data_IF_326707995085
#
_entry.id   IF_326707995085
#
_cell.length_a   1.000
_cell.length_b   1.000
_cell.length_c   1.000
_cell.angle_alpha   90.00
_cell.angle_beta   90.00
_cell.angle_gamma   90.00
#
_symmetry.space_group_name_H-M   'P 1'
#
loop_
_entity.id
_entity.type
_entity.pdbx_description
1 polymer ?
#
# COMPACT_ATOMS: atom_id res chain seq x y z
N UNK A 1 -3.22 19.87 -1.86
CA UNK A 1 -4.55 19.27 -1.25
C UNK A 1 -5.31 19.49 -1.64
N UNK A 2 -6.42 20.37 -1.08
CA UNK A 2 -7.50 20.71 -1.52
C UNK A 2 -7.34 21.55 -2.70
N UNK A 3 -8.09 21.13 -3.97
CA UNK A 3 -8.31 21.59 -5.91
C UNK A 3 -9.78 22.88 -5.38
N UNK A 4 -9.95 24.07 -5.50
CA UNK A 4 -10.77 24.62 -5.77
C UNK A 4 -11.54 24.50 -7.38
N UNK A 5 -11.44 23.74 -8.01
CA UNK A 5 -11.48 23.65 -8.86
C UNK A 5 -12.26 22.15 -8.99
N UNK A 6 -12.54 21.46 -8.11
CA UNK A 6 -12.56 19.92 -7.93
C UNK A 6 -13.46 19.92 -6.73
N UNK A 7 -14.91 19.31 -6.72
CA UNK A 7 -15.71 18.96 -6.13
C UNK A 7 -15.55 17.47 -5.52
N UNK A 8 -14.36 16.99 -5.76
CA UNK A 8 -14.10 15.98 -5.01
C UNK A 8 -13.93 16.09 -3.05
N UNK A 9 -13.75 15.21 -2.58
CA UNK A 9 -14.11 15.37 -1.10
C UNK A 9 -12.58 15.19 -0.63
N UNK A 10 -12.24 15.85 0.40
CA UNK A 10 -11.04 15.02 1.04
C UNK A 10 -10.58 13.86 1.53
N UNK A 11 -9.84 13.20 0.83
CA UNK A 11 -9.74 11.80 1.50
C UNK A 11 -8.36 12.17 2.97
N UNK A 12 -8.25 12.06 4.22
CA UNK A 12 -7.56 12.52 5.33
C UNK A 12 -7.48 10.93 5.63
N UNK A 13 -6.35 10.50 5.73
CA UNK A 13 -5.60 8.91 6.24
C UNK A 13 -4.68 9.38 7.64
N UNK A 14 -5.66 8.76 8.64
CA UNK A 14 -4.81 9.04 9.87
C UNK A 14 -3.96 7.63 10.46
N UNK A 15 -2.45 7.73 10.31
CA UNK A 15 -1.88 6.71 10.88
C UNK A 15 -1.23 6.51 12.27
N UNK A 16 -1.24 5.65 13.16
CA UNK A 16 -1.23 5.51 15.08
C UNK A 16 -0.72 4.02 14.92
N UNK A 17 -0.02 4.29 15.99
CA UNK A 17 0.45 2.69 16.72
C UNK A 17 -0.14 1.47 16.42
N UNK A 18 0.09 0.52 15.70
CA UNK A 18 -0.19 -0.66 15.61
C UNK A 18 -1.53 -1.58 16.57
N UNK A 19 -0.59 -1.37 17.91
CA UNK A 19 -1.31 -1.72 19.34
C UNK A 19 -2.34 -1.43 19.52
N UNK A 20 -2.69 -0.07 19.38
CA UNK A 20 -4.31 0.68 19.96
C UNK A 20 -4.91 0.63 18.70
N UNK A 21 -4.58 -0.48 17.51
CA UNK A 21 -5.90 -0.43 17.24
C UNK A 21 -7.41 -0.19 17.38
N UNK A 22 -7.56 -1.58 18.23
CA UNK A 22 -8.62 -1.47 18.47
C UNK A 22 -9.40 -0.48 18.98
N UNK A 23 -8.47 -0.21 19.85
CA UNK A 23 -8.96 1.12 21.04
C UNK A 23 -9.37 2.70 20.15
N UNK A 24 -8.46 2.55 19.63
CA UNK A 24 -9.00 4.13 18.41
C UNK A 24 -10.21 3.69 17.46
N UNK A 25 -10.61 2.41 16.85
CA UNK A 25 -11.50 1.97 16.08
C UNK A 25 -12.54 1.93 17.37
N UNK A 26 -12.80 1.74 18.60
CA UNK A 26 -13.62 1.54 19.32
C UNK A 26 -14.09 2.73 19.70
N UNK A 27 -12.81 3.43 20.08
CA UNK A 27 -13.07 5.03 20.58
C UNK A 27 -14.17 5.67 19.66
N UNK A 28 -13.58 5.96 18.19
CA UNK A 28 -14.68 6.49 16.96
C UNK A 28 -15.70 6.01 16.64
N UNK A 29 -15.77 4.70 16.60
CA UNK A 29 -17.03 4.00 16.33
C UNK A 29 -18.52 4.37 17.79
N UNK A 30 -17.44 4.45 19.16
CA UNK A 30 -18.18 4.94 19.98
C UNK A 30 -18.70 6.78 20.14
N UNK A 31 -17.93 7.53 19.97
CA UNK A 31 -17.90 8.46 19.53
C UNK A 31 -19.29 9.22 18.47
N UNK A 32 -19.17 8.28 17.55
CA UNK A 32 -20.03 8.62 16.82
C UNK A 32 -21.21 7.71 16.58
N UNK A 33 -21.46 6.96 17.29
CA UNK A 33 -22.49 6.23 17.50
C UNK A 33 -24.06 6.93 17.31
N UNK A 34 -24.94 6.20 16.49
CA UNK A 34 -25.01 5.40 15.83
C UNK A 34 -24.83 5.72 14.14
N UNK A 35 -23.73 6.86 13.98
CA UNK A 35 -23.80 7.81 12.51
C UNK A 35 -22.37 6.78 12.07
N UNK A 36 -21.47 6.25 12.76
CA UNK A 36 -20.64 5.51 12.08
C UNK A 36 -20.45 3.86 12.42
N UNK A 37 -19.49 3.50 11.30
CA UNK A 37 -19.56 1.75 11.04
C UNK A 37 -18.14 1.88 10.30
N UNK A 38 -17.54 0.46 10.47
CA UNK A 38 -16.75 0.30 9.69
C UNK A 38 -16.64 0.44 8.20
N UNK A 39 -15.92 0.19 7.20
CA UNK A 39 -16.57 0.08 5.75
C UNK A 39 -16.09 -1.39 5.38
N UNK A 40 -16.90 -2.10 4.17
CA UNK A 40 -17.33 -3.52 3.82
C UNK A 40 -15.95 -3.27 3.19
N UNK A 41 -15.25 -4.59 2.85
CA UNK A 41 -14.33 -4.99 1.15
C UNK A 41 -14.90 -6.18 0.69
N UNK A 42 -15.17 -6.16 -0.61
CA UNK A 42 -15.74 -7.66 -1.00
C UNK A 42 -14.47 -7.85 -1.72
N UNK A 43 -13.93 -9.21 -1.21
CA UNK A 43 -13.22 -9.56 -1.77
C UNK A 43 -13.57 -10.77 -2.73
N UNK A 44 -13.41 -10.64 -3.86
CA UNK A 44 -13.41 -11.33 -5.35
C UNK A 44 -12.58 -12.47 -5.38
N UNK A 45 -13.19 -13.60 -6.17
CA UNK A 45 -12.13 -14.95 -6.50
C UNK A 45 -10.95 -14.12 -7.81
N UNK A 46 -9.75 -14.34 -6.58
CA UNK A 46 -8.14 -14.40 -7.47
C UNK A 46 -8.01 -15.35 -8.12
N UNK A 47 -7.18 -15.67 -8.78
CA UNK A 47 -6.10 -16.56 -9.91
C UNK A 47 -6.19 -18.10 -8.85
N UNK A 48 -5.54 -17.87 -7.69
CA UNK A 48 -4.94 -18.84 -6.82
C UNK A 48 -6.36 -19.02 -5.92
N UNK A 49 -7.36 -18.58 -5.47
CA UNK A 49 -8.36 -18.43 -4.61
C UNK A 49 -9.19 -19.37 -5.52
N UNK A 50 -9.74 -18.90 -7.01
CA UNK A 50 -10.44 -19.69 -7.35
C UNK A 50 -10.35 -20.87 -7.77
N UNK A 51 -9.25 -21.55 -8.17
CA UNK A 51 -8.48 -22.61 -8.73
C UNK A 51 -8.95 -23.54 -6.77
N UNK A 52 -8.43 -22.92 -6.02
CA UNK A 52 -8.08 -23.50 -4.98
C UNK A 52 -9.48 -24.30 -4.17
N UNK A 53 -10.67 -22.75 -4.68
CA UNK A 53 -12.26 -23.74 -4.41
C UNK A 53 -12.83 -24.36 -5.58
N UNK A 54 -12.16 -24.38 -6.23
CA UNK A 54 -12.61 -25.29 -7.27
C UNK A 54 -11.92 -27.00 -7.39
N UNK A 55 -10.82 -26.40 -7.22
CA UNK A 55 -10.54 -27.95 -6.91
C UNK A 55 -10.20 -28.71 -5.72
N UNK A 56 -11.21 -27.90 -4.77
CA UNK A 56 -11.70 -28.87 -3.50
C UNK A 56 -13.20 -29.61 -3.83
N UNK A 57 -13.97 -28.47 -4.51
CA UNK A 57 -15.14 -29.03 -4.88
C UNK A 57 -14.76 -30.55 -5.84
N UNK A 58 -13.31 -30.41 -6.62
CA UNK A 58 -12.89 -31.79 -7.68
C UNK A 58 -12.72 -33.08 -6.17
N UNK A 59 -12.48 -32.79 -5.58
CA UNK A 59 -11.68 -33.36 -4.17
C UNK A 59 -10.32 -34.02 -4.42
N UNK A 60 -9.27 -32.80 -4.66
CA UNK A 60 -8.48 -32.62 -4.69
C UNK A 60 -7.74 -32.21 -3.26
N UNK A 61 -7.04 -33.48 -3.09
CA UNK A 61 -6.10 -32.93 -1.80
C UNK A 61 -5.47 -31.37 -0.93
N UNK A 62 -5.57 -30.89 -0.63
CA UNK A 62 -4.76 -30.06 0.19
C UNK A 62 -3.44 -29.65 -0.23
N UNK A 63 -2.66 -31.15 -0.23
CA UNK A 63 -1.45 -31.36 -0.75
C UNK A 63 -1.02 -31.14 -2.24
N UNK A 64 -1.88 -31.54 -2.92
CA UNK A 64 -2.32 -31.34 -4.53
C UNK A 64 -2.94 -29.97 -4.86
N UNK A 65 -3.43 -29.20 -3.94
CA UNK A 65 -3.87 -28.08 -4.25
C UNK A 65 -3.31 -26.83 -4.03
N UNK A 66 -2.21 -27.19 -3.27
CA UNK A 66 -0.99 -26.40 -2.69
C UNK A 66 0.61 -26.72 -3.80
N UNK A 67 0.29 -27.59 -4.05
CA UNK A 67 1.34 -27.82 -5.81
C UNK A 67 0.84 -27.12 -6.64
N UNK A 68 -0.67 -27.27 -7.22
CA UNK A 68 -0.99 -26.57 -8.31
C UNK A 68 -0.86 -24.75 -7.93
N UNK A 69 -1.21 -24.50 -6.85
CA UNK A 69 -1.20 -22.60 -6.75
C UNK A 69 0.13 -21.93 -6.30
N UNK A 70 0.97 -22.56 -5.37
CA UNK A 70 2.10 -21.74 -5.00
C UNK A 70 2.41 -20.92 -5.35
N UNK A 71 3.01 -21.48 -6.73
CA UNK A 71 3.76 -20.98 -8.20
C UNK A 71 3.29 -19.60 -8.65
N UNK A 72 1.76 -19.50 -8.49
CA UNK A 72 0.97 -18.81 -9.44
C UNK A 72 1.29 -17.40 -9.01
N UNK A 73 1.74 -16.18 -9.41
CA UNK A 73 1.27 -15.37 -9.78
C UNK A 73 0.08 -14.64 -8.93
N UNK A 74 0.13 -13.17 -7.83
CA UNK A 74 -1.09 -12.74 -7.49
C UNK A 74 -2.05 -11.57 -9.04
N UNK A 75 -2.70 -12.59 -9.42
CA UNK A 75 -3.16 -11.95 -10.75
C UNK A 75 -4.77 -12.50 -10.71
N UNK A 76 -5.88 -11.57 -11.66
CA UNK A 76 -7.28 -11.93 -11.97
C UNK A 76 -6.75 -13.43 -12.69
N UNK A 77 -8.12 -13.99 -12.26
CA UNK A 77 -8.10 -15.01 -12.91
C UNK A 77 -7.93 -15.62 -14.53
N UNK A 78 -8.47 -13.88 -15.00
CA UNK A 78 -8.21 -14.45 -16.73
C UNK A 78 -7.05 -14.59 -17.38
N UNK A 79 -6.38 -14.36 -16.15
CA UNK A 79 -4.92 -14.11 -16.78
C UNK A 79 -3.75 -15.42 -16.88
N UNK A 80 -4.34 -16.75 -15.98
CA UNK A 80 -3.64 -17.88 -15.67
C UNK A 80 -3.39 -18.76 -16.77
N UNK A 81 -4.12 -18.77 -17.86
CA UNK A 81 -3.41 -19.70 -19.01
C UNK A 81 -2.63 -18.76 -20.02
N UNK A 82 -2.69 -17.50 -19.91
CA UNK A 82 -1.19 -16.69 -20.38
C UNK A 82 -0.11 -16.91 -19.14
N UNK A 83 -0.29 -16.48 -18.39
CA UNK A 83 1.19 -16.74 -17.18
C UNK A 83 1.52 -18.03 -17.22
N UNK A 84 0.95 -19.45 -17.42
CA UNK A 84 1.15 -20.51 -17.32
C UNK A 84 1.88 -20.97 -18.53
N UNK A 85 1.82 -20.21 -20.04
CA UNK A 85 2.46 -20.11 -21.01
C UNK A 85 3.82 -19.47 -21.11
N UNK A 86 3.55 -18.27 -20.53
CA UNK A 86 4.72 -17.10 -20.45
C UNK A 86 5.90 -17.29 -19.63
N UNK A 87 5.53 -17.56 -18.18
CA UNK A 87 6.25 -17.48 -16.95
C UNK A 87 7.01 -19.38 -17.46
N UNK A 88 8.66 -18.80 -17.16
CA UNK A 88 9.43 -20.05 -17.20
C UNK A 88 9.03 -21.00 -15.81
N UNK A 89 8.81 -20.22 -14.49
CA UNK A 89 8.88 -20.85 -13.23
C UNK A 89 7.57 -21.93 -13.51
N UNK A 90 6.40 -21.42 -14.58
CA UNK A 90 5.39 -22.14 -14.07
C UNK A 90 5.44 -23.23 -15.39
N UNK A 91 6.23 -23.13 -16.22
CA UNK A 91 6.41 -24.72 -17.37
C UNK A 91 6.42 -26.15 -16.94
N UNK A 92 6.68 -26.29 -15.86
CA UNK A 92 6.73 -28.09 -15.38
C UNK A 92 5.21 -27.59 -14.20
N UNK A 93 4.60 -26.40 -14.01
CA UNK A 93 3.01 -26.89 -13.35
C UNK A 93 2.14 -27.47 -14.20
N UNK A 94 1.61 -28.65 -13.53
CA UNK A 94 0.70 -29.68 -13.55
C UNK A 94 -0.67 -29.00 -14.06
N UNK A 95 -1.13 -27.73 -13.82
CA UNK A 95 -2.71 -27.17 -14.16
C UNK A 95 -1.97 -26.99 -15.76
N UNK A 96 -1.15 -27.26 -16.62
CA UNK A 96 -0.62 -27.56 -18.53
C UNK A 96 -1.58 -28.23 -18.71
N UNK A 97 -1.36 -29.37 -17.56
CA UNK A 97 -1.72 -31.02 -18.10
C UNK A 97 -3.59 -30.53 -18.23
N UNK A 98 -4.01 -31.34 -19.25
CA UNK A 98 -5.18 -31.29 -19.75
C UNK A 98 -6.26 -32.34 -19.29
N UNK A 99 -6.07 -32.64 -18.22
CA UNK A 99 -7.35 -33.09 -17.05
C UNK A 99 -7.39 -32.33 -16.13
N UNK A 100 -6.55 -31.02 -16.14
CA UNK A 100 -6.81 -29.88 -15.32
C UNK A 100 -7.68 -28.99 -16.25
N UNK A 101 -8.17 -29.08 -17.19
CA UNK A 101 -9.08 -27.76 -18.36
C UNK A 101 -10.12 -27.67 -17.56
N UNK A 102 -10.87 -28.38 -17.62
CA UNK A 102 -11.97 -28.42 -16.54
C UNK A 102 -12.23 -27.64 -15.47
N UNK A 103 -10.74 -27.72 -14.66
CA UNK A 103 -10.84 -26.87 -13.63
C UNK A 103 -10.45 -25.45 -13.66
N UNK A 104 -9.40 -25.32 -14.80
CA UNK A 104 -9.35 -24.06 -14.61
C UNK A 104 -10.59 -23.22 -15.68
N UNK A 105 -11.44 -23.93 -16.68
CA UNK A 105 -12.47 -23.41 -17.36
C UNK A 105 -13.43 -23.00 -16.24
N UNK A 106 -13.80 -23.87 -15.06
CA UNK A 106 -14.67 -23.51 -13.79
C UNK A 106 -14.08 -22.55 -13.35
N UNK A 107 -12.91 -22.96 -12.73
CA UNK A 107 -12.11 -21.68 -12.19
C UNK A 107 -12.09 -20.25 -13.37
N UNK A 108 -11.99 -19.76 -13.96
CA UNK A 108 -12.18 -19.09 -15.22
C UNK A 108 -13.69 -18.32 -15.00
N UNK A 109 -14.62 -19.07 -15.02
CA UNK A 109 -15.74 -18.52 -15.02
C UNK A 109 -16.42 -18.44 -13.47
N UNK A 110 -15.28 -18.82 -12.04
CA UNK A 110 -16.05 -18.15 -11.02
C UNK A 110 -14.67 -16.97 -10.54
N UNK A 111 -13.86 -16.45 -11.39
CA UNK A 111 -13.35 -14.97 -11.57
C UNK A 111 -14.01 -14.07 -11.09
N UNK A 112 -13.96 -13.42 -10.23
CA UNK A 112 -14.45 -12.05 -9.41
C UNK A 112 -15.74 -12.32 -9.09
N UNK A 113 -15.90 -13.32 -9.28
CA UNK A 113 -17.20 -13.76 -8.34
C UNK A 113 -16.95 -13.25 -6.52
N UNK A 114 -17.98 -12.13 -6.03
CA UNK A 114 -18.00 -12.14 -4.66
C UNK A 114 -17.92 -13.59 -3.59
N UNK A 115 -16.90 -13.55 -2.55
CA UNK A 115 -16.74 -14.18 -2.02
C UNK A 115 -16.83 -14.15 -0.47
N UNK A 116 -16.81 -13.13 0.11
CA UNK A 116 -17.59 -12.72 1.29
C UNK A 116 -17.36 -11.41 1.72
N UNK A 117 -18.14 -10.92 2.49
CA UNK A 117 -17.89 -9.66 3.36
C UNK A 117 -16.49 -9.40 4.33
N UNK A 118 -16.11 -8.52 4.08
CA UNK A 118 -15.05 -8.42 5.08
C UNK A 118 -15.06 -6.75 5.41
N UNK A 119 -14.33 -6.58 6.75
CA UNK A 119 -13.77 -5.04 7.18
C UNK A 119 -13.10 -5.01 6.20
N UNK A 120 -13.07 -3.72 5.86
CA UNK A 120 -11.80 -2.94 5.29
C UNK A 120 -10.55 -2.58 6.18
N UNK A 121 -9.69 -2.45 5.60
CA UNK A 121 -8.79 -2.30 7.06
C UNK A 121 -8.28 -0.76 6.95
N UNK A 122 -9.13 -0.32 8.63
CA UNK A 122 -9.37 1.21 9.11
C UNK A 122 -10.54 1.97 8.42
N UNK A 123 -10.81 1.17 7.29
CA UNK A 123 -11.74 2.02 6.71
C UNK A 123 -12.77 2.23 7.65
N UNK A 124 -13.31 3.41 8.25
CA UNK A 124 -14.09 4.11 9.10
C UNK A 124 -15.14 5.06 8.01
N UNK A 125 -16.71 4.96 8.15
CA UNK A 125 -17.64 5.98 7.73
C UNK A 125 -18.33 6.64 8.47
N UNK A 126 -18.29 7.84 7.99
CA UNK A 126 -19.05 8.46 9.33
C UNK A 126 -20.46 9.49 8.35
N UNK A 127 -21.72 9.40 8.91
CA UNK A 127 -22.62 10.11 8.29
C UNK A 127 -23.34 11.63 9.18
N UNK A 128 -24.03 12.29 8.77
CA UNK A 128 -24.48 13.21 9.13
C UNK A 128 -25.72 12.57 10.26
N UNK A 129 -26.22 11.70 9.90
CA UNK A 129 -27.52 11.15 10.71
C UNK A 129 -27.15 9.49 10.99
N UNK A 130 -28.26 8.99 11.43
CA UNK A 130 -27.91 7.74 11.80
C UNK A 130 -27.69 6.71 10.24
N UNK A 131 -26.09 6.28 10.58
CA UNK A 131 -25.79 5.40 9.31
C UNK A 131 -27.05 4.36 8.24
N UNK A 132 -27.80 3.65 9.44
CA UNK A 132 -28.51 2.69 8.60
C UNK A 132 -29.71 3.28 8.37
N UNK A 133 -29.93 4.83 8.18
CA UNK A 133 -30.73 5.82 7.63
C UNK A 133 -30.60 5.36 5.54
N UNK A 134 -28.60 5.19 5.60
CA UNK A 134 -28.14 5.05 4.02
C UNK A 134 -28.06 4.25 3.69
N UNK A 135 -27.40 3.09 4.40
CA UNK A 135 -26.76 1.68 4.28
C UNK A 135 -26.90 0.68 5.30
N UNK A 136 -27.11 -0.22 4.96
CA UNK A 136 -27.82 -1.41 5.45
C UNK A 136 -26.06 -1.57 6.49
N UNK A 137 -26.75 -2.12 7.76
CA UNK A 137 -24.76 -2.38 8.58
C UNK A 137 -25.81 -3.49 9.31
N UNK A 138 -24.73 -4.44 9.43
CA UNK A 138 -24.70 -5.49 10.09
C UNK A 138 -23.13 -5.59 11.52
N UNK A 139 -23.35 -6.86 12.17
CA UNK A 139 -21.89 -6.87 12.79
C UNK A 139 -21.08 -7.40 12.36
N UNK A 140 -19.72 -6.70 12.44
CA UNK A 140 -18.36 -7.80 11.86
C UNK A 140 -17.85 -9.22 12.96
N UNK A 141 -16.70 -9.31 12.46
CA UNK A 141 -16.41 -10.36 13.36
C UNK A 141 -15.94 -10.08 14.66
N UNK A 142 -15.80 -9.22 15.13
CA UNK A 142 -15.26 -8.51 16.25
C UNK A 142 -16.40 -7.65 16.87
N UNK A 143 -17.79 -7.98 16.81
CA UNK A 143 -18.91 -6.98 16.93
C UNK A 143 -19.35 -5.67 16.62
N UNK A 144 -18.22 -4.80 16.16
CA UNK A 144 -18.27 -3.99 15.25
C UNK A 144 -19.17 -3.24 14.66
N UNK A 145 -20.03 -2.63 14.27
CA UNK A 145 -21.19 -1.74 12.96
C UNK A 145 -19.93 -1.81 11.77
N UNK A 146 -20.69 -2.58 10.83
CA UNK A 146 -20.13 -2.73 9.66
C UNK A 146 -21.54 -2.10 8.57
N UNK A 147 -20.97 -1.56 7.78
CA UNK A 147 -21.53 -0.77 6.70
C UNK A 147 -21.30 -2.00 5.34
N UNK A 148 -22.35 -2.68 4.80
CA UNK A 148 -22.08 -3.60 3.91
C UNK A 148 -21.79 -3.11 2.48
N UNK A 149 -21.78 -1.82 2.48
CA UNK A 149 -20.96 -1.07 1.27
C UNK A 149 -20.05 -1.12 1.31
N UNK A 150 -19.28 -0.75 0.46
CA UNK A 150 -17.45 -0.86 -0.03
C UNK A 150 -17.52 0.82 -0.20
N UNK A 151 -15.86 1.05 -0.16
CA UNK A 151 -15.56 2.77 -0.48
C UNK A 151 -16.03 3.16 -1.59
N UNK A 152 -16.17 2.15 -2.98
CA UNK A 152 -16.71 3.27 -4.30
C UNK A 152 -18.23 3.24 -3.75
N UNK A 153 -19.12 2.21 -3.51
CA UNK A 153 -20.57 2.60 -3.27
C UNK A 153 -20.76 3.80 -2.11
N UNK A 154 -20.02 3.65 -0.94
CA UNK A 154 -20.37 4.18 -0.12
C UNK A 154 -19.93 6.34 -0.90
N UNK A 155 -18.73 6.29 -1.29
CA UNK A 155 -18.46 7.37 -2.17
C UNK A 155 -19.63 8.02 -3.35
N UNK A 156 -20.20 6.95 -3.80
CA UNK A 156 -21.59 7.76 -4.96
C UNK A 156 -22.56 8.17 -4.07
N UNK A 157 -22.52 7.61 -2.79
CA UNK A 157 -23.42 8.28 -1.67
C UNK A 157 -23.41 9.33 -1.13
N UNK A 158 -21.82 10.11 -1.88
CA UNK A 158 -21.52 11.26 -0.70
C UNK A 158 -21.18 10.88 0.56
N UNK A 159 -20.84 10.24 0.88
CA UNK A 159 -20.74 9.62 2.73
C UNK A 159 -18.78 9.46 2.69
N UNK A 160 -18.75 10.29 3.51
CA UNK A 160 -17.02 10.64 3.70
C UNK A 160 -16.50 9.40 4.22
N UNK A 161 -15.14 8.54 3.58
CA UNK A 161 -14.69 7.56 4.32
C UNK A 161 -13.57 7.92 5.16
N UNK A 162 -12.89 7.37 5.89
CA UNK A 162 -11.22 7.89 6.69
C UNK A 162 -10.83 6.46 7.29
N UNK A 163 -9.85 6.73 6.45
CA UNK A 163 -9.41 5.34 6.99
C UNK A 163 -8.01 5.66 7.89
N UNK A 164 -8.19 4.55 9.12
CA UNK A 164 -8.01 4.92 10.41
C UNK A 164 -6.25 3.81 10.04
N UNK A 165 -5.60 3.74 10.13
CA UNK A 165 -4.54 3.26 9.23
C UNK A 165 -3.63 2.54 10.70
N UNK A 166 -3.66 1.70 11.08
CA UNK A 166 -2.61 1.29 12.03
C UNK A 166 -1.16 0.44 11.87
N UNK A 167 -0.21 1.22 11.97
CA UNK A 167 1.10 1.17 11.16
C UNK A 167 2.13 0.24 12.40
N UNK A 168 3.15 -0.32 12.44
CA UNK A 168 3.82 -1.66 12.57
C UNK A 168 5.33 -0.40 13.50
N UNK A 169 5.40 0.23 12.45
CA UNK A 169 6.54 1.15 12.22
C UNK A 169 6.35 2.35 13.70
N UNK A 170 5.29 2.75 13.71
CA UNK A 170 4.51 3.78 14.73
C UNK A 170 4.83 2.95 15.83
N UNK A 171 4.23 1.53 15.69
CA UNK A 171 4.83 0.97 17.17
C UNK A 171 5.94 0.81 17.73
N UNK A 172 7.14 0.30 16.45
CA UNK A 172 7.95 0.53 17.09
C UNK A 172 8.84 1.82 17.19
N UNK A 173 8.17 2.78 17.28
CA UNK A 173 8.44 3.69 17.33
C UNK A 173 8.06 4.29 19.24
N UNK A 174 7.21 3.83 19.07
CA UNK A 174 6.55 4.45 20.41
C UNK A 174 7.40 3.61 21.46
N UNK A 175 7.46 2.00 21.00
CA UNK A 175 7.98 1.24 22.07
C UNK A 175 9.57 1.56 22.98
N UNK A 176 10.17 2.57 21.00
CA UNK A 176 11.75 2.73 21.41
C UNK A 176 11.58 4.34 22.23
N UNK A 177 10.46 5.09 22.25
CA UNK A 177 10.60 5.93 23.45
C UNK A 177 9.98 5.25 24.02
N UNK A 178 8.98 4.64 24.60
CA UNK A 178 8.87 4.17 25.91
C UNK A 178 10.21 3.82 27.07
N UNK A 179 10.91 2.93 25.93
CA UNK A 179 12.07 2.47 26.58
C UNK A 179 13.22 3.60 27.10
N UNK A 180 13.47 4.53 25.99
CA UNK A 180 14.43 5.81 26.37
C UNK A 180 13.55 6.61 27.95
N UNK A 181 12.26 6.78 27.92
CA UNK A 181 11.64 7.43 28.95
C UNK A 181 12.23 6.30 30.14
N UNK A 182 12.00 4.79 30.37
CA UNK A 182 12.17 3.98 31.40
C UNK A 182 14.00 4.18 31.61
N UNK A 183 14.81 4.82 30.81
CA UNK A 183 16.23 5.46 30.96
C UNK A 183 16.51 6.56 31.36
N UNK A 184 14.50 7.85 31.62
CA UNK A 184 15.01 8.45 32.06
C UNK A 184 15.61 9.87 30.60
N UNK A 185 15.55 9.29 29.83
CA UNK A 185 15.66 9.84 28.49
C UNK A 185 14.52 10.38 27.69
N UNK A 186 14.25 11.70 27.82
CA UNK A 186 12.97 12.43 27.55
C UNK A 186 13.29 13.05 26.28
N UNK A 187 12.62 12.27 24.72
CA UNK A 187 12.62 12.54 23.62
C UNK A 187 11.36 13.14 22.66
N UNK A 188 11.93 14.45 22.49
CA UNK A 188 10.59 14.64 21.80
C UNK A 188 10.84 14.77 20.41
N UNK A 189 10.02 14.12 19.47
CA UNK A 189 10.09 13.77 18.29
C UNK A 189 9.93 14.36 17.26
N UNK A 190 8.98 15.63 17.51
CA UNK A 190 8.92 16.87 16.58
C UNK A 190 9.99 17.88 17.07
N UNK A 191 11.16 17.39 17.56
CA UNK A 191 12.48 18.30 17.89
C UNK A 191 13.47 17.64 17.21
N UNK A 192 13.29 16.46 16.80
CA UNK A 192 14.66 15.55 16.19
C UNK A 192 15.58 16.75 14.34
N UNK A 193 16.30 16.53 14.25
CA UNK A 193 17.09 17.30 13.37
C UNK A 193 17.02 16.46 12.40
N UNK A 194 16.81 17.46 11.51
CA UNK A 194 16.12 16.46 9.60
C UNK A 194 17.98 16.64 9.30
N UNK A 195 19.23 16.91 9.77
CA UNK A 195 20.27 17.32 9.23
C UNK A 195 21.44 16.31 9.95
N UNK A 196 21.28 15.11 10.80
CA UNK A 196 21.81 14.43 11.59
C UNK A 196 22.95 13.60 10.85
N UNK A 197 24.09 13.94 10.57
CA UNK A 197 25.25 13.55 9.86
C UNK A 197 25.13 12.03 10.01
N UNK A 198 25.31 11.81 11.42
CA UNK A 198 24.98 10.13 11.89
C UNK A 198 24.47 8.76 11.57
N UNK A 199 22.84 10.00 10.90
CA UNK A 199 22.07 9.44 9.87
C UNK A 199 21.84 9.07 8.84
N UNK A 200 22.73 10.29 8.12
CA UNK A 200 23.12 10.29 6.86
C UNK A 200 24.03 9.00 6.50
N UNK A 201 25.09 8.84 7.41
CA UNK A 201 26.13 8.07 7.47
C UNK A 201 25.47 6.52 7.39
N UNK A 202 24.49 6.21 8.16
CA UNK A 202 23.63 5.28 8.55
C UNK A 202 23.14 4.77 6.83
N UNK A 203 22.61 5.64 6.26
CA UNK A 203 21.49 5.92 4.89
C UNK A 203 22.50 5.54 4.07
N UNK A 204 23.75 5.89 3.54
CA UNK A 204 24.59 5.94 2.88
C UNK A 204 25.34 4.66 2.73
N UNK A 205 25.29 3.71 4.19
CA UNK A 205 26.38 2.53 4.24
C UNK A 205 25.04 1.44 3.82
N UNK A 206 24.06 1.38 3.22
CA UNK A 206 22.83 0.80 3.02
C UNK A 206 22.09 -0.24 4.28
N UNK A 207 22.86 -0.15 5.23
CA UNK A 207 22.51 -0.55 6.15
C UNK A 207 21.28 -0.70 6.82
N UNK A 208 20.29 -0.50 6.09
CA UNK A 208 18.98 0.35 6.33
C UNK A 208 17.70 -0.72 6.90
N UNK A 209 17.84 -2.08 6.97
CA UNK A 209 17.17 -2.97 7.49
C UNK A 209 16.50 -2.48 8.97
N UNK A 210 14.95 -2.74 8.66
CA UNK A 210 14.59 -1.64 9.81
C UNK A 210 14.24 -0.20 9.64
N UNK A 211 14.87 0.62 8.49
CA UNK A 211 14.45 1.37 8.37
C UNK A 211 13.13 1.88 7.13
N UNK A 212 11.88 2.31 8.18
CA UNK A 212 11.02 2.20 7.29
C UNK A 212 10.99 2.93 5.59
N UNK A 213 10.31 2.26 4.45
CA UNK A 213 10.56 2.36 3.42
C UNK A 213 11.99 2.53 2.70
N UNK A 214 12.94 2.23 3.27
CA UNK A 214 14.18 2.10 3.04
C UNK A 214 14.91 0.31 3.38
N UNK A 215 13.95 -0.55 3.20
CA UNK A 215 14.87 -1.61 3.44
C UNK A 215 14.72 -2.76 2.28
N UNK A 216 14.15 -2.62 1.33
CA UNK A 216 14.21 -3.63 0.14
C UNK A 216 15.14 -3.37 -0.71
N UNK A 217 15.85 -4.93 -0.97
CA UNK A 217 17.23 -4.87 -2.00
C UNK A 217 16.61 -3.87 -3.24
N UNK A 218 16.07 -3.39 -3.76
CA UNK A 218 15.87 -2.64 -4.73
C UNK A 218 16.15 -0.55 -4.39
N UNK A 219 15.70 -0.67 -3.46
CA UNK A 219 15.59 0.53 -2.47
C UNK A 219 17.19 0.98 -2.60
N UNK A 220 17.69 0.00 -1.00
CA UNK A 220 18.73 0.22 -0.58
C UNK A 220 20.27 0.14 -1.89
N UNK A 221 19.35 -0.58 -3.01
CA UNK A 221 20.91 -0.29 -4.21
C UNK A 221 20.55 1.24 -4.93
N UNK A 222 19.37 1.74 -4.83
CA UNK A 222 19.26 3.10 -5.23
C UNK A 222 19.64 4.00 -4.56
N UNK A 223 19.33 3.76 -2.82
CA UNK A 223 20.01 4.97 -1.70
C UNK A 223 21.66 4.69 -1.80
N UNK A 224 22.48 3.60 -1.71
CA UNK A 224 23.60 3.59 -1.96
C UNK A 224 24.26 3.65 -4.07
N UNK A 225 23.39 4.00 -4.54
CA UNK A 225 23.91 5.07 -5.75
C UNK A 225 23.66 6.70 -5.85
N UNK A 226 22.51 6.79 -4.48
CA UNK A 226 21.98 8.07 -4.41
C UNK A 226 23.28 9.02 -3.24
N UNK A 227 23.80 8.38 -2.31
CA UNK A 227 24.60 8.65 -1.58
C UNK A 227 23.60 10.06 -0.90
N UNK A 228 22.53 10.08 -0.06
CA UNK A 228 22.00 10.83 0.72
C UNK A 228 22.72 11.56 1.72
N UNK A 229 22.16 12.98 1.28
CA UNK A 229 23.21 14.10 2.74
C UNK A 229 22.07 14.87 2.78
N UNK A 230 20.90 15.05 2.75
CA UNK A 230 19.84 16.18 2.75
C UNK A 230 18.71 15.22 3.32
N UNK A 231 17.36 15.67 4.18
CA UNK A 231 16.27 14.87 3.81
C UNK A 231 15.27 14.98 2.68
N UNK A 232 15.35 16.27 1.70
CA UNK A 232 14.74 15.79 0.20
C UNK A 232 15.50 14.83 -0.58
N UNK A 233 16.68 14.63 -0.34
CA UNK A 233 17.54 12.96 -0.90
C UNK A 233 16.11 11.74 -0.55
N UNK A 234 16.27 11.79 0.63
CA UNK A 234 15.44 10.81 1.33
C UNK A 234 13.63 10.77 0.32
N UNK A 235 13.42 11.74 0.14
CA UNK A 235 11.66 12.07 -0.18
C UNK A 235 11.93 11.54 -1.49
N UNK A 236 13.29 12.17 -2.85
CA UNK A 236 13.04 12.16 -3.83
C UNK A 236 13.74 9.96 -3.90
N UNK A 237 14.58 9.52 -3.17
CA UNK A 237 14.89 7.85 -3.17
C UNK A 237 13.21 7.47 -3.13
N UNK A 238 12.30 7.63 -2.41
CA UNK A 238 10.76 6.93 -2.22
C UNK A 238 10.73 7.14 -3.25
N UNK A 239 10.12 8.13 -3.96
CA UNK A 239 9.56 8.77 -5.34
C UNK A 239 10.16 8.05 -6.31
N UNK A 240 11.42 8.29 -6.40
CA UNK A 240 12.11 7.58 -7.36
C UNK A 240 11.79 6.50 -7.92
N UNK A 241 12.04 5.60 -6.88
CA UNK A 241 11.83 3.62 -6.50
C UNK A 241 10.37 3.30 -6.32
N UNK A 242 9.26 3.77 -7.40
CA UNK A 242 8.13 3.64 -7.94
C UNK A 242 7.92 3.54 -9.60
N UNK A 243 6.74 2.11 -9.60
CA UNK A 243 6.81 1.54 -11.10
C UNK A 243 6.94 3.05 -12.24
N UNK A 244 6.24 3.82 -11.92
CA UNK A 244 5.95 5.18 -13.10
C UNK A 244 7.30 5.59 -13.38
N UNK A 245 8.18 6.03 -12.24
CA UNK A 245 9.64 6.84 -12.62
C UNK A 245 10.63 5.32 -13.13
N UNK A 246 10.56 4.49 -12.75
CA UNK A 246 11.47 3.51 -13.22
C UNK A 246 11.17 3.23 -14.50
N UNK A 247 9.79 3.08 -15.06
CA UNK A 247 9.23 2.82 -16.51
C UNK A 247 9.88 3.65 -17.45
N UNK A 248 9.70 5.17 -16.70
CA UNK A 248 10.02 5.87 -17.19
C UNK A 248 11.78 6.70 -17.51
N UNK A 249 12.68 5.51 -16.76
CA UNK A 249 13.36 5.92 -16.67
C UNK A 249 14.70 7.27 -16.06
N UNK A 250 13.78 7.60 -14.87
CA UNK A 250 14.02 9.28 -14.32
C UNK A 250 15.38 8.65 -13.34
N UNK A 251 15.48 7.80 -13.11
CA UNK A 251 16.35 7.62 -11.69
C UNK A 251 18.05 7.54 -12.76
N UNK A 252 17.99 7.32 -13.86
CA UNK A 252 19.28 7.73 -14.32
C UNK A 252 19.98 9.00 -14.79
N UNK A 253 19.49 9.85 -15.21
CA UNK A 253 19.58 11.11 -15.53
C UNK A 253 19.52 11.78 -14.10
N UNK A 254 18.50 11.34 -13.21
CA UNK A 254 18.73 12.40 -11.59
C UNK A 254 19.87 12.43 -11.45
N UNK A 255 20.35 10.26 -11.09
CA UNK A 255 21.66 10.69 -10.85
C UNK A 255 22.79 10.90 -11.34
N UNK A 256 23.10 10.97 -12.28
CA UNK A 256 23.77 11.52 -13.29
C UNK A 256 24.12 12.85 -13.34
N UNK A 257 22.84 13.36 -13.15
CA UNK A 257 23.26 15.31 -12.56
C UNK A 257 23.62 15.66 -11.64
N UNK A 258 22.97 15.00 -10.36
CA UNK A 258 23.23 14.94 -8.97
C UNK A 258 24.84 14.55 -9.04
N UNK A 259 25.16 13.75 -9.34
CA UNK A 259 27.01 13.42 -9.47
C UNK A 259 27.64 14.17 -10.50
N UNK A 260 26.88 15.13 -11.50
CA UNK A 260 28.12 15.88 -11.65
C UNK A 260 28.51 15.50 -13.13
N UNK A 261 27.90 14.19 -13.23
CA UNK A 261 28.20 13.68 -14.75
C UNK A 261 27.67 13.65 -16.05
N UNK A 262 26.64 14.41 -15.60
CA UNK A 262 25.66 14.82 -16.68
C UNK A 262 25.51 16.64 -16.36
N UNK A 263 25.30 17.60 -17.23
CA UNK A 263 25.19 18.77 -17.10
C UNK A 263 23.47 19.20 -16.71
N UNK A 264 23.06 19.55 -15.39
CA UNK A 264 21.87 19.80 -15.29
C UNK A 264 21.31 20.82 -16.42
N UNK A 265 20.05 20.68 -17.01
CA UNK A 265 19.38 21.48 -17.84
C UNK A 265 18.33 21.63 -18.22
N UNK A 266 17.54 22.35 -18.15
CA UNK A 266 15.91 23.11 -17.96
C UNK A 266 15.18 23.70 -19.08
N UNK A 267 14.31 22.86 -19.60
CA UNK A 267 13.58 23.29 -20.79
C UNK A 267 13.10 24.69 -20.94
N UNK A 268 13.30 25.72 -19.41
CA UNK A 268 12.84 27.00 -19.41
C UNK A 268 13.21 27.33 -18.45
N UNK A 269 13.60 28.99 -18.47
CA UNK A 269 14.10 29.35 -17.10
C UNK A 269 13.29 29.07 -15.65
N UNK A 270 12.32 29.38 -16.62
CA UNK A 270 10.76 29.14 -15.36
C UNK A 270 10.90 28.23 -14.39
N UNK A 271 11.31 26.89 -15.27
CA UNK A 271 11.33 25.79 -14.28
C UNK A 271 12.35 25.50 -13.34
N UNK A 272 13.41 26.46 -13.44
CA UNK A 272 14.96 26.46 -12.35
C UNK A 272 14.43 26.34 -10.91
N UNK A 273 13.48 27.20 -10.89
CA UNK A 273 13.09 27.47 -9.13
C UNK A 273 12.61 25.94 -8.53
N UNK A 274 11.58 25.65 -9.36
CA UNK A 274 10.84 24.47 -9.59
C UNK A 274 11.63 22.70 -9.62
N UNK A 275 12.41 22.69 -10.34
CA UNK A 275 13.22 21.58 -10.66
C UNK A 275 14.63 21.18 -10.19
N UNK A 276 15.07 22.97 -9.60
CA UNK A 276 16.32 22.78 -9.00
C UNK A 276 16.67 21.64 -7.89
N UNK A 277 16.04 21.24 -7.53
CA UNK A 277 16.24 20.41 -5.63
C UNK A 277 15.89 18.94 -6.99
N UNK A 278 15.81 18.58 -7.68
CA UNK A 278 15.50 17.78 -8.77
C UNK A 278 16.44 17.54 -10.25
N UNK A 279 17.60 18.24 -9.67
CA UNK A 279 18.06 18.44 -11.00
C UNK A 279 17.60 18.51 -12.14
N UNK A 280 16.22 19.35 -12.68
CA UNK A 280 16.00 19.15 -13.88
C UNK A 280 15.25 17.96 -14.44
N UNK A 281 15.19 17.05 -13.11
CA UNK A 281 14.18 15.87 -13.22
C UNK A 281 12.69 15.98 -12.53
N UNK A 282 11.69 15.74 -13.38
CA UNK A 282 10.28 16.00 -12.57
C UNK A 282 10.02 14.89 -12.17
N UNK A 283 9.81 14.62 -10.80
CA UNK A 283 9.72 13.20 -9.73
C UNK A 283 8.15 13.26 -9.17
N UNK A 284 8.40 14.82 -8.41
CA UNK A 284 6.95 15.12 -7.84
C UNK A 284 5.64 15.43 -8.77
N UNK A 285 4.58 15.41 -8.08
CA UNK A 285 3.19 15.54 -8.92
C UNK A 285 2.91 17.44 -9.19
N UNK A 286 3.51 18.07 -7.48
CA UNK A 286 3.40 19.11 -7.57
C UNK A 286 4.45 19.92 -8.28
N UNK A 287 5.52 19.40 -8.75
CA UNK A 287 6.16 19.76 -10.20
C UNK A 287 5.80 19.64 -11.44
N UNK A 288 4.72 19.29 -11.76
CA UNK A 288 3.42 18.77 -12.88
C UNK A 288 2.94 20.14 -13.35
#
# INVERSE_FOLDING_TARGET
>A
FLNPERLDLPDIDLDFDSRRRDEVTEYVLKKYSPKAALVATVPTFRARGAIREVARAFGLSYKKIESLTNALPYLSVDKIRSVLKIFPELKENELREKHYELLLDISEKVGGFPRYLSSHLGGVVISQGPLQDLVPVQKSAKGFPLAQYDKDDLEKLGLIKTDLLSLRMLGAISEAVEYLKMRRIDLNLEKIPLDDEKVYQLLRSTKTVGCFQLESPGMRQLLGKLQPTKFSDIVANISLFRPGPMHADMITPFLERRHGREKVSFLHPVLEPILKETYGVIIFHEQV
#
